data_IF_499925890082
#
_entry.id   IF_499925890082
#
_cell.length_a   1.000
_cell.length_b   1.000
_cell.length_c   1.000
_cell.angle_alpha   90.00
_cell.angle_beta   90.00
_cell.angle_gamma   90.00
#
_symmetry.space_group_name_H-M   'P 1'
#
loop_
_entity.id
_entity.type
_entity.pdbx_description
1 polymer ?
#
# COMPACT_ATOMS: atom_id res chain seq x y z
N UNK A 1 -5.52 34.69 -0.29
CA UNK A 1 -4.91 33.78 1.04
C UNK A 1 -5.94 34.47 2.17
N UNK A 2 -6.45 34.02 3.03
CA UNK A 2 -6.96 34.15 4.28
C UNK A 2 -5.66 35.54 5.60
N UNK A 3 -6.40 36.64 5.53
CA UNK A 3 -5.36 37.47 5.80
C UNK A 3 -4.99 37.29 7.37
N UNK A 4 -5.81 36.88 8.26
CA UNK A 4 -5.00 36.77 9.59
C UNK A 4 -4.04 35.48 9.72
N UNK A 5 -3.54 34.60 8.67
CA UNK A 5 -2.16 33.25 8.84
C UNK A 5 -1.09 34.67 8.82
N UNK A 6 -0.11 33.68 9.49
CA UNK A 6 1.22 34.05 10.05
C UNK A 6 2.11 34.58 8.07
N UNK A 7 2.55 35.51 7.83
CA UNK A 7 3.45 35.41 6.43
C UNK A 7 4.64 34.94 6.73
N UNK A 8 5.40 33.81 6.01
CA UNK A 8 6.68 33.05 6.48
C UNK A 8 7.46 34.34 4.74
N UNK A 9 7.85 34.85 4.91
CA UNK A 9 8.51 35.38 3.85
C UNK A 9 10.09 34.18 3.49
N UNK A 10 10.00 33.82 2.01
CA UNK A 10 11.30 33.23 1.44
C UNK A 10 11.99 34.29 0.37
N UNK A 11 12.52 34.48 0.39
CA UNK A 11 13.43 35.36 -0.48
C UNK A 11 14.92 34.22 -1.44
N UNK A 12 14.24 34.66 -2.20
CA UNK A 12 15.16 33.54 -3.39
C UNK A 12 16.21 34.67 -4.20
N UNK A 13 17.42 35.07 -4.15
CA UNK A 13 18.28 35.52 -4.89
C UNK A 13 19.29 34.61 -5.65
N UNK A 14 19.35 35.34 -7.13
CA UNK A 14 20.67 34.34 -7.70
C UNK A 14 21.87 34.40 -7.19
N UNK A 15 22.60 33.35 -6.68
CA UNK A 15 23.80 32.78 -6.55
C UNK A 15 25.36 34.07 -7.14
N UNK A 16 26.17 34.42 -6.58
CA UNK A 16 27.28 35.11 -6.75
C UNK A 16 27.47 34.55 -8.35
N UNK A 17 27.27 33.25 -9.32
CA UNK A 17 28.32 32.91 -9.87
C UNK A 17 26.82 33.37 -11.31
N UNK A 18 25.33 33.20 -10.80
CA UNK A 18 24.46 33.36 -11.70
C UNK A 18 24.48 35.34 -12.16
N UNK A 19 24.99 35.32 -10.71
CA UNK A 19 24.93 37.25 -10.77
C UNK A 19 25.79 37.68 -11.83
N UNK A 20 26.67 37.18 -12.60
CA UNK A 20 27.68 37.03 -13.64
C UNK A 20 27.44 37.44 -15.29
N UNK A 21 27.12 38.32 -15.18
CA UNK A 21 26.77 38.56 -16.93
C UNK A 21 27.44 37.81 -17.64
N UNK A 22 26.97 36.62 -18.19
CA UNK A 22 27.64 36.06 -19.30
C UNK A 22 28.25 36.74 -20.43
N UNK A 23 27.68 37.87 -20.65
CA UNK A 23 28.37 38.58 -22.07
C UNK A 23 29.51 39.63 -21.47
N UNK A 24 29.23 40.23 -20.15
CA UNK A 24 30.60 41.07 -19.90
C UNK A 24 30.98 40.87 -18.88
N UNK A 25 30.80 40.24 -17.84
CA UNK A 25 31.38 39.64 -16.48
C UNK A 25 31.12 40.01 -15.34
N UNK A 26 30.19 41.54 -15.78
CA UNK A 26 29.76 42.42 -14.39
C UNK A 26 28.88 42.11 -14.11
N UNK A 27 28.20 42.35 -12.94
CA UNK A 27 27.40 42.05 -11.59
C UNK A 27 26.37 42.87 -11.74
N UNK A 28 25.33 41.88 -12.30
CA UNK A 28 23.77 42.11 -12.62
C UNK A 28 23.23 42.84 -10.70
N UNK A 29 22.37 43.79 -11.22
CA UNK A 29 21.92 44.52 -10.39
C UNK A 29 20.28 44.15 -10.13
N UNK A 30 19.98 43.69 -8.98
CA UNK A 30 18.90 43.20 -8.81
C UNK A 30 17.64 44.93 -9.34
N UNK A 31 16.20 44.62 -10.18
CA UNK A 31 15.52 45.22 -10.24
C UNK A 31 14.23 45.06 -10.27
N UNK A 32 13.93 43.77 -9.79
CA UNK A 32 12.46 43.76 -9.18
C UNK A 32 12.63 42.78 -8.07
N UNK A 33 11.33 42.47 -7.89
CA UNK A 33 11.15 40.86 -7.25
C UNK A 33 9.59 40.69 -7.29
N UNK A 34 9.41 39.03 -7.46
CA UNK A 34 7.61 38.64 -8.04
C UNK A 34 7.81 37.88 -6.42
N UNK A 35 6.71 38.32 -6.14
CA UNK A 35 6.07 37.90 -4.81
C UNK A 35 4.42 36.79 -5.27
N UNK A 36 5.14 35.61 -4.48
CA UNK A 36 3.84 34.25 -4.79
C UNK A 36 3.67 33.75 -3.49
N UNK A 37 1.94 33.67 -3.26
CA UNK A 37 1.56 33.29 -1.73
C UNK A 37 1.35 31.60 -2.03
N UNK A 38 1.42 30.72 -1.00
CA UNK A 38 1.68 29.50 -1.22
C UNK A 38 0.86 29.28 0.90
N UNK A 39 -0.14 28.14 0.65
CA UNK A 39 -0.27 27.87 1.91
C UNK A 39 0.42 26.63 2.47
N UNK A 40 0.87 26.92 3.67
CA UNK A 40 1.15 25.41 4.11
C UNK A 40 1.12 25.00 5.47
N UNK A 41 1.40 23.96 5.85
CA UNK A 41 0.70 23.17 7.19
C UNK A 41 2.30 22.91 8.21
N UNK A 42 2.81 22.94 9.17
CA UNK A 42 3.28 22.38 10.08
C UNK A 42 2.50 22.17 11.45
N UNK A 43 2.70 20.97 11.94
CA UNK A 43 1.40 20.08 13.15
C UNK A 43 0.70 21.15 13.51
N UNK A 44 -0.58 21.37 13.50
CA UNK A 44 -1.20 22.07 14.35
C UNK A 44 -1.29 23.68 14.05
N UNK A 45 -0.81 24.05 13.01
CA UNK A 45 -0.61 25.54 12.36
C UNK A 45 -0.92 25.48 11.15
N UNK A 46 -1.65 26.30 10.33
CA UNK A 46 -1.44 27.00 9.09
C UNK A 46 -1.14 28.19 8.71
N UNK A 47 -0.15 28.13 7.91
CA UNK A 47 0.53 29.72 7.64
C UNK A 47 0.77 29.57 6.00
N UNK A 48 1.63 30.98 6.10
CA UNK A 48 1.28 31.30 4.38
C UNK A 48 2.80 31.60 3.96
N UNK A 49 3.84 30.55 2.76
CA UNK A 49 4.86 31.06 2.56
C UNK A 49 4.77 31.84 1.36
N UNK A 50 5.44 32.90 1.70
CA UNK A 50 5.33 34.01 0.62
C UNK A 50 7.00 33.85 -0.21
N UNK A 51 6.70 33.81 -1.06
CA UNK A 51 7.85 33.43 -2.11
C UNK A 51 8.49 34.63 -2.96
N UNK A 52 9.63 35.20 -2.13
CA UNK A 52 9.51 36.83 -3.08
C UNK A 52 11.31 36.15 -3.62
N UNK A 53 10.75 36.26 -5.09
CA UNK A 53 11.90 35.84 -6.47
C UNK A 53 12.64 37.06 -6.56
N UNK A 54 13.85 37.71 -6.54
CA UNK A 54 14.18 38.56 -7.12
C UNK A 54 14.76 38.46 -8.59
N UNK A 55 14.68 39.59 -9.61
CA UNK A 55 14.88 39.49 -10.89
C UNK A 55 15.98 40.47 -10.93
N UNK A 56 17.16 40.42 -11.59
CA UNK A 56 18.79 40.91 -12.15
C UNK A 56 18.45 40.90 -13.44
N UNK A 57 18.88 42.45 -13.72
CA UNK A 57 19.40 42.73 -15.23
C UNK A 57 21.05 43.45 -15.44
N UNK A 58 21.74 42.91 -15.70
CA UNK A 58 23.18 43.54 -16.50
C UNK A 58 22.67 45.06 -16.79
N UNK A 59 23.34 46.08 -16.00
CA UNK A 59 23.17 47.81 -16.30
C UNK A 59 23.93 47.83 -17.92
N UNK A 60 24.78 47.00 -18.31
CA UNK A 60 25.50 47.37 -19.47
C UNK A 60 25.01 46.56 -20.92
N UNK A 61 24.36 45.56 -21.06
CA UNK A 61 24.00 44.19 -21.22
C UNK A 61 22.48 44.23 -21.78
N UNK A 62 21.71 44.58 -22.78
CA UNK A 62 20.65 44.83 -23.37
C UNK A 62 20.07 43.39 -22.98
N UNK A 63 18.86 43.03 -22.54
CA UNK A 63 18.11 41.96 -22.75
C UNK A 63 18.72 40.50 -21.55
N UNK A 64 19.87 40.75 -20.78
CA UNK A 64 20.24 39.80 -19.93
C UNK A 64 19.69 40.31 -18.68
N UNK A 65 18.24 39.87 -18.65
CA UNK A 65 17.48 39.76 -17.24
C UNK A 65 17.04 37.88 -16.45
N UNK A 66 17.70 37.90 -15.52
CA UNK A 66 17.48 36.65 -14.88
C UNK A 66 16.51 36.70 -13.58
N UNK A 67 15.87 36.16 -13.25
CA UNK A 67 14.73 35.44 -12.26
C UNK A 67 15.35 34.74 -11.73
N UNK A 68 15.49 35.18 -10.44
CA UNK A 68 16.18 33.45 -9.27
C UNK A 68 14.98 32.61 -9.23
N UNK A 69 15.30 31.36 -9.73
CA UNK A 69 14.38 30.37 -9.33
C UNK A 69 13.87 29.98 -8.03
N UNK A 70 12.86 29.27 -7.85
CA UNK A 70 12.10 28.91 -6.31
C UNK A 70 11.94 27.11 -6.76
N UNK A 71 12.19 26.50 -5.34
CA UNK A 71 12.26 25.18 -5.46
C UNK A 71 10.93 24.65 -6.39
N UNK A 72 11.18 23.36 -7.06
CA UNK A 72 10.42 23.11 -7.92
C UNK A 72 8.85 22.36 -6.77
N UNK A 73 7.51 22.50 -7.02
CA UNK A 73 6.51 22.49 -6.08
C UNK A 73 5.60 21.13 -6.71
N UNK A 74 4.96 20.58 -5.12
CA UNK A 74 4.74 19.24 -5.94
C UNK A 74 3.52 19.70 -6.60
N UNK A 75 2.67 20.13 -6.86
CA UNK A 75 1.52 20.67 -7.96
C UNK A 75 2.18 21.99 -8.37
N UNK A 76 2.42 22.44 -9.73
CA UNK A 76 3.02 23.51 -10.70
C UNK A 76 1.84 24.73 -10.22
N UNK A 77 2.29 25.75 -9.69
CA UNK A 77 1.80 26.93 -9.47
C UNK A 77 0.27 26.96 -8.68
N UNK A 78 0.32 25.38 -7.76
CA UNK A 78 -0.70 25.29 -6.74
C UNK A 78 -0.86 25.59 -5.69
N UNK A 79 -1.83 26.23 -4.89
CA UNK A 79 -2.13 26.86 -3.64
C UNK A 79 -1.15 25.61 -2.90
N UNK A 80 -1.31 24.76 -2.18
CA UNK A 80 -0.65 24.06 -1.29
C UNK A 80 0.61 24.27 -1.45
N UNK A 81 1.38 24.02 -0.10
CA UNK A 81 2.48 23.48 0.27
C UNK A 81 2.72 22.11 0.09
N UNK A 82 3.87 21.80 0.57
CA UNK A 82 4.32 20.08 0.72
C UNK A 82 3.82 19.52 2.18
N UNK A 83 3.94 20.47 2.98
CA UNK A 83 3.32 20.30 4.65
C UNK A 83 1.59 19.77 4.23
N UNK A 84 1.23 20.83 3.80
CA UNK A 84 -0.51 20.67 3.56
C UNK A 84 -0.91 19.46 2.68
N UNK A 85 -0.20 19.34 1.88
CA UNK A 85 -0.07 18.36 1.23
C UNK A 85 -0.33 16.54 1.69
N UNK A 86 0.45 16.69 2.27
CA UNK A 86 1.24 15.60 3.30
C UNK A 86 -0.16 15.56 4.58
N UNK A 87 -0.36 16.84 4.95
CA UNK A 87 -1.44 16.77 6.07
C UNK A 87 -2.97 15.91 5.35
N UNK A 88 -3.26 16.59 4.35
CA UNK A 88 -4.75 16.19 3.78
C UNK A 88 -4.25 14.85 3.30
N UNK A 89 -3.47 14.70 3.02
CA UNK A 89 -3.62 12.78 2.25
C UNK A 89 -3.26 12.06 3.62
N UNK A 90 -2.29 12.26 4.67
CA UNK A 90 -2.55 11.11 5.84
C UNK A 90 -3.86 11.16 6.41
N UNK A 91 -4.38 12.21 6.57
CA UNK A 91 -6.15 12.50 7.11
C UNK A 91 -6.64 11.91 6.01
N UNK A 92 -6.94 11.98 5.55
CA UNK A 92 -7.89 10.63 4.49
C UNK A 92 -7.85 9.43 4.16
N UNK A 93 -6.10 8.82 4.38
CA UNK A 93 -6.11 7.97 3.73
C UNK A 93 -5.60 6.89 5.08
N UNK A 94 -4.75 7.72 5.97
CA UNK A 94 -4.50 6.90 7.39
C UNK A 94 -5.41 6.97 8.42
N UNK A 95 -6.05 8.30 8.69
CA UNK A 95 -7.08 8.29 9.57
C UNK A 95 -8.06 8.41 8.84
N UNK A 96 -8.57 7.99 7.68
CA UNK A 96 -9.82 7.81 6.99
C UNK A 96 -11.00 9.28 7.21
N UNK A 97 -10.37 10.34 7.29
CA UNK A 97 -11.16 11.40 7.37
C UNK A 97 -11.69 11.92 6.48
N UNK A 98 -12.91 11.70 5.80
CA UNK A 98 -13.31 12.50 4.17
C UNK A 98 -12.68 13.90 3.96
N UNK A 99 -12.75 14.25 2.76
CA UNK A 99 -12.44 15.05 2.41
C UNK A 99 -13.61 16.55 2.80
N UNK A 100 -14.92 16.25 2.67
CA UNK A 100 -15.69 16.82 3.08
C UNK A 100 -15.86 17.38 5.11
N UNK A 101 -15.36 16.70 6.09
CA UNK A 101 -14.82 16.61 6.87
C UNK A 101 -13.35 17.75 7.48
N UNK A 102 -12.56 17.63 6.10
CA UNK A 102 -11.20 18.21 5.99
C UNK A 102 -11.95 19.50 5.81
N UNK A 103 -12.82 19.75 4.88
CA UNK A 103 -13.38 20.98 4.21
C UNK A 103 -13.78 21.75 5.66
N UNK A 104 -14.86 21.54 6.32
CA UNK A 104 -15.15 22.22 7.59
C UNK A 104 -13.83 22.26 8.60
N UNK A 105 -13.16 21.37 8.64
CA UNK A 105 -12.19 21.52 9.42
C UNK A 105 -11.22 22.80 9.52
N UNK A 106 -10.84 23.09 8.29
CA UNK A 106 -9.79 24.01 7.74
C UNK A 106 -11.05 25.44 8.18
N UNK A 107 -12.20 25.35 7.27
CA UNK A 107 -13.03 26.23 7.37
C UNK A 107 -13.31 27.40 8.86
N UNK A 108 -12.90 26.16 9.99
CA UNK A 108 -13.46 26.36 11.43
C UNK A 108 -11.77 27.22 11.83
N UNK A 109 -10.67 26.79 10.96
CA UNK A 109 -9.54 27.59 11.54
C UNK A 109 -9.35 28.98 10.27
N UNK A 110 -10.44 29.46 9.68
CA UNK A 110 -10.35 30.54 8.81
C UNK A 110 -10.11 30.17 7.66
N UNK A 111 -9.76 29.36 7.18
CA UNK A 111 -9.11 28.77 5.35
C UNK A 111 -9.95 28.14 4.94
N UNK A 112 -11.14 29.25 4.24
CA UNK A 112 -12.30 28.17 3.14
C UNK A 112 -11.32 27.72 1.63
N UNK A 113 -11.60 26.44 1.82
CA UNK A 113 -11.06 25.66 0.51
C UNK A 113 -12.36 24.87 0.44
N UNK A 114 -12.52 24.57 -1.05
CA UNK A 114 -14.10 23.75 -1.39
C UNK A 114 -13.33 22.42 -1.55
N UNK A 115 -14.05 21.47 -1.36
CA UNK A 115 -14.05 20.10 -1.73
C UNK A 115 -13.89 19.56 -2.76
N UNK A 116 -14.05 20.15 -3.82
CA UNK A 116 -13.27 19.74 -5.49
C UNK A 116 -11.46 20.66 -5.15
N UNK A 117 -11.44 21.52 -4.73
CA UNK A 117 -10.06 21.94 -4.49
C UNK A 117 -8.79 20.52 -3.86
N UNK A 118 -9.81 20.22 -3.01
CA UNK A 118 -9.06 19.62 -1.94
C UNK A 118 -8.93 18.23 -2.72
N UNK A 119 -10.02 17.89 -3.71
CA UNK A 119 -9.51 16.77 -4.61
C UNK A 119 -8.92 16.75 -5.79
N UNK A 120 -8.54 18.03 -6.05
CA UNK A 120 -7.21 18.29 -7.37
C UNK A 120 -6.46 17.97 -6.93
N UNK A 121 -5.86 18.26 -5.41
CA UNK A 121 -4.61 18.32 -4.93
C UNK A 121 -3.99 17.08 -4.96
N UNK A 122 -5.40 16.19 -4.50
CA UNK A 122 -5.01 14.98 -4.22
C UNK A 122 -4.79 14.13 -5.62
N UNK A 123 -5.29 14.40 -6.52
CA UNK A 123 -5.11 13.98 -7.95
C UNK A 123 -3.61 14.60 -8.76
N UNK A 124 -3.28 15.83 -7.68
CA UNK A 124 -2.01 16.53 -8.71
C UNK A 124 -0.85 15.66 -7.54
N UNK A 125 -1.15 15.23 -5.96
CA UNK A 125 -0.28 14.83 -6.12
C UNK A 125 0.31 13.42 -5.55
N UNK A 126 -1.14 12.15 -6.34
CA UNK A 126 -0.58 11.53 -7.13
C UNK A 126 0.04 11.44 -8.43
N UNK A 127 0.09 12.28 -9.28
CA UNK A 127 0.74 12.77 -10.09
C UNK A 127 2.07 12.47 -9.90
N UNK A 128 2.17 13.35 -9.20
CA UNK A 128 3.64 13.68 -8.61
C UNK A 128 4.39 12.65 -7.75
N UNK A 129 3.33 11.00 -7.00
CA UNK A 129 4.27 10.03 -6.51
C UNK A 129 4.19 9.06 -7.29
N UNK A 130 3.74 9.46 -8.14
CA UNK A 130 3.62 8.03 -9.62
C UNK A 130 5.11 7.87 -9.71
N UNK A 131 6.22 8.20 -9.67
CA UNK A 131 7.40 7.72 -10.47
C UNK A 131 7.94 6.76 -9.05
N UNK A 132 7.89 7.25 -7.49
CA UNK A 132 7.71 6.93 -6.58
C UNK A 132 6.84 4.90 -6.36
N UNK A 133 5.65 5.79 -6.65
CA UNK A 133 4.80 4.21 -7.08
C UNK A 133 5.43 2.68 -8.17
N UNK A 134 5.85 3.57 -9.23
CA UNK A 134 6.38 2.74 -10.39
C UNK A 134 7.74 1.73 -9.64
N UNK A 135 8.35 2.83 -8.87
CA UNK A 135 9.85 2.21 -8.20
C UNK A 135 9.48 1.26 -7.22
N UNK A 136 8.27 1.60 -6.43
CA UNK A 136 7.89 0.61 -5.44
C UNK A 136 7.61 -0.84 -6.00
N UNK A 137 6.99 -0.64 -7.21
CA UNK A 137 6.02 -1.65 -7.83
C UNK A 137 7.20 -2.73 -8.63
N UNK A 138 8.49 -2.04 -8.74
CA UNK A 138 9.59 -2.60 -9.68
C UNK A 138 10.08 -3.46 -8.21
N UNK A 139 10.75 -2.74 -7.44
CA UNK A 139 11.35 -2.97 -6.39
C UNK A 139 10.64 -4.44 -5.34
N UNK A 140 8.98 -4.56 -5.69
CA UNK A 140 8.13 -5.47 -5.08
C UNK A 140 8.58 -6.78 -5.89
N UNK A 141 8.65 -6.52 -7.37
CA UNK A 141 8.90 -7.65 -8.32
C UNK A 141 10.08 -8.57 -7.62
N UNK A 142 11.02 -8.12 -7.65
CA UNK A 142 12.07 -8.61 -7.24
C UNK A 142 12.50 -9.36 -6.21
N UNK A 143 11.01 -9.32 -5.55
CA UNK A 143 10.92 -9.82 -3.26
C UNK A 143 11.53 -11.22 -3.98
N UNK A 144 11.72 -12.32 -3.06
CA UNK A 144 11.42 -13.95 -2.81
C UNK A 144 10.34 -14.40 -2.66
N UNK A 145 9.21 -13.75 -1.97
CA UNK A 145 8.24 -13.49 -1.81
C UNK A 145 7.26 -12.17 -1.96
N UNK A 146 6.11 -12.78 -2.21
CA UNK A 146 4.76 -11.29 -2.27
C UNK A 146 3.75 -11.98 -1.30
N UNK A 147 3.21 -11.11 -0.20
CA UNK A 147 2.14 -11.57 0.00
C UNK A 147 1.09 -10.84 -0.50
N UNK A 148 -0.17 -11.39 -1.13
CA UNK A 148 -1.31 -10.73 -1.93
C UNK A 148 -2.83 -10.65 -1.23
N UNK A 149 -3.67 -9.92 -1.13
CA UNK A 149 -4.92 -10.03 -1.07
C UNK A 149 -5.49 -8.93 -1.65
N UNK A 150 -7.01 -8.65 -1.76
CA UNK A 150 -7.99 -8.19 -2.38
C UNK A 150 -9.12 -7.79 -1.45
N UNK A 151 -9.78 -6.34 -1.86
CA UNK A 151 -10.91 -6.05 -1.75
C UNK A 151 -11.85 -5.34 -2.74
N UNK A 152 -13.33 -5.37 -2.55
CA UNK A 152 -14.09 -4.60 -3.63
C UNK A 152 -14.04 -3.07 -3.11
N UNK A 153 -13.92 -2.47 -4.14
CA UNK A 153 -13.99 -0.65 -3.60
C UNK A 153 -15.16 -0.14 -5.03
N UNK A 154 -16.11 1.25 -4.11
CA UNK A 154 -16.64 1.16 -4.88
C UNK A 154 -16.32 2.33 -6.22
N UNK A 155 -16.01 1.93 -7.52
CA UNK A 155 -15.44 2.77 -8.91
C UNK A 155 -16.62 3.67 -9.38
N UNK A 156 -16.63 4.79 -8.75
CA UNK A 156 -17.49 5.83 -9.73
C UNK A 156 -16.77 6.76 -11.21
N UNK A 157 -17.21 6.71 -11.90
CA UNK A 157 -16.85 7.06 -13.20
C UNK A 157 -17.93 8.36 -13.62
N UNK A 158 -17.56 9.72 -13.16
CA UNK A 158 -18.77 10.67 -13.14
C UNK A 158 -18.69 10.74 -14.91
N UNK A 159 -17.68 10.76 -15.74
CA UNK A 159 -17.62 10.88 -17.26
C UNK A 159 -18.53 9.90 -18.24
N UNK A 160 -18.69 8.68 -17.31
CA UNK A 160 -18.81 7.47 -18.18
C UNK A 160 -20.49 7.58 -17.03
N UNK A 161 -21.14 8.16 -16.17
CA UNK A 161 -21.77 7.82 -15.50
C UNK A 161 -21.72 6.60 -15.10
N UNK A 162 -20.44 5.91 -14.74
CA UNK A 162 -20.59 4.20 -14.14
C UNK A 162 -20.49 4.42 -12.47
N UNK A 163 -21.19 3.22 -12.47
CA UNK A 163 -21.19 2.93 -10.61
C UNK A 163 -20.33 1.48 -10.74
N UNK A 164 -19.69 1.06 -10.42
CA UNK A 164 -19.31 -0.12 -10.21
C UNK A 164 -18.42 -1.12 -9.24
N UNK A 165 -18.56 -2.01 -8.85
CA UNK A 165 -17.36 -2.51 -7.94
C UNK A 165 -16.04 -3.03 -8.54
N UNK A 166 -15.10 -2.53 -8.16
CA UNK A 166 -13.98 -2.87 -8.85
C UNK A 166 -13.27 -3.41 -7.84
N UNK A 167 -11.69 -3.48 -7.80
CA UNK A 167 -10.71 -4.42 -6.76
C UNK A 167 -9.31 -3.80 -6.74
N UNK A 168 -9.22 -3.77 -5.62
CA UNK A 168 -7.93 -2.97 -5.10
C UNK A 168 -7.62 -4.30 -4.63
N UNK A 169 -6.16 -4.61 -4.80
CA UNK A 169 -4.99 -5.37 -4.86
C UNK A 169 -3.80 -4.89 -3.80
N UNK A 170 -3.51 -5.59 -2.85
CA UNK A 170 -2.63 -5.47 -2.12
C UNK A 170 -0.79 -6.21 -2.68
N UNK A 171 -0.32 -5.85 -3.18
CA UNK A 171 1.46 -6.56 -2.75
C UNK A 171 2.32 -6.14 -2.10
N UNK A 172 2.50 -6.76 -0.88
CA UNK A 172 3.29 -6.89 0.14
C UNK A 172 4.48 -7.23 0.24
N UNK A 173 5.65 -7.24 -0.01
CA UNK A 173 7.14 -7.53 -0.69
C UNK A 173 7.69 -8.11 0.77
N UNK A 174 9.57 -8.45 0.38
CA UNK A 174 9.68 -9.02 2.03
C UNK A 174 10.84 -8.74 2.18
N UNK A 175 11.23 -8.60 3.31
CA UNK A 175 12.45 -8.08 4.02
C UNK A 175 13.68 -7.37 2.92
N UNK A 176 13.50 -7.70 1.92
CA UNK A 176 14.70 -6.89 1.48
C UNK A 176 13.85 -5.69 0.55
N UNK A 177 12.80 -5.86 0.15
CA UNK A 177 11.93 -4.54 -0.31
C UNK A 177 10.46 -4.67 0.18
N UNK A 178 10.89 -4.24 1.76
CA UNK A 178 9.31 -4.17 2.53
C UNK A 178 8.45 -2.92 2.15
N UNK A 179 7.80 -3.03 0.76
CA UNK A 179 6.60 -2.26 -0.23
C UNK A 179 5.83 -2.72 0.32
N UNK A 180 4.68 -1.56 0.27
CA UNK A 180 3.17 -1.96 0.33
C UNK A 180 3.06 -1.16 -0.97
N UNK A 181 2.62 -2.25 -2.02
CA UNK A 181 2.35 -1.60 -3.47
C UNK A 181 0.29 -1.83 -3.59
N UNK A 182 -0.29 -0.88 -3.28
CA UNK A 182 -1.77 -1.04 -3.95
C UNK A 182 -2.05 -1.31 -5.53
N UNK A 183 -2.51 -1.93 -6.02
CA UNK A 183 -2.99 -1.70 -7.16
C UNK A 183 -4.52 -2.06 -7.69
N UNK A 184 -4.87 -1.64 -8.82
CA UNK A 184 -6.48 -1.54 -8.71
C UNK A 184 -6.82 -2.11 -10.28
N UNK A 185 -8.12 -2.93 -10.19
CA UNK A 185 -9.02 -3.31 -11.21
C UNK A 185 -10.01 -3.09 -11.65
N UNK A 186 -10.55 -2.05 -12.88
CA UNK A 186 -12.01 -2.12 -12.92
C UNK A 186 -13.02 -3.09 -13.20
N UNK A 187 -12.47 -4.32 -13.23
CA UNK A 187 -12.93 -5.24 -13.52
C UNK A 187 -12.86 -6.64 -12.35
N UNK A 188 -13.66 -7.32 -11.81
CA UNK A 188 -13.74 -9.05 -11.26
C UNK A 188 -12.79 -9.79 -11.68
N UNK A 189 -12.17 -9.07 -12.88
CA UNK A 189 -11.54 -10.52 -13.85
C UNK A 189 -10.49 -10.60 -12.64
N UNK A 190 -9.83 -12.25 -13.52
CA UNK A 190 -8.28 -12.71 -13.02
C UNK A 190 -7.21 -11.66 -13.38
N UNK A 191 -7.77 -10.73 -13.88
CA UNK A 191 -6.67 -9.91 -15.30
C UNK A 191 -6.05 -9.46 -14.66
N UNK A 192 -5.92 -8.35 -13.06
CA UNK A 192 -5.23 -7.75 -12.48
C UNK A 192 -3.46 -8.42 -12.08
N UNK A 193 -4.08 -9.12 -11.14
CA UNK A 193 -2.68 -10.10 -10.53
C UNK A 193 -2.36 -10.35 -11.39
N UNK A 194 -2.37 -11.08 -12.84
CA UNK A 194 -1.49 -11.66 -14.00
C UNK A 194 -0.87 -10.33 -14.65
N UNK A 195 -1.43 -9.00 -14.43
CA UNK A 195 -0.71 -8.08 -15.20
C UNK A 195 0.73 -7.85 -14.59
N UNK A 196 -0.06 -7.38 -13.01
CA UNK A 196 1.04 -7.11 -11.89
C UNK A 196 2.36 -7.24 -11.77
N UNK A 197 1.95 -8.87 -11.76
CA UNK A 197 2.92 -10.45 -11.54
C UNK A 197 3.53 -10.89 -12.91
N UNK A 198 3.65 -9.90 -13.86
CA UNK A 198 4.08 -10.61 -15.04
C UNK A 198 5.68 -10.34 -14.92
N UNK A 199 6.16 -11.78 -15.27
CA UNK A 199 7.68 -11.53 -14.86
C UNK A 199 8.02 -12.25 -13.57
N UNK A 200 7.19 -12.13 -12.13
CA UNK A 200 7.47 -12.66 -10.79
C UNK A 200 8.15 -13.81 -11.16
N UNK A 201 9.01 -14.48 -10.55
CA UNK A 201 9.47 -15.57 -9.89
C UNK A 201 9.77 -15.30 -8.60
N UNK A 202 9.44 -16.80 -8.01
CA UNK A 202 9.46 -16.74 -6.44
C UNK A 202 7.74 -17.07 -5.92
N UNK A 203 7.82 -16.98 -4.83
CA UNK A 203 6.38 -17.40 -3.87
C UNK A 203 5.68 -16.02 -3.86
N UNK A 204 4.17 -16.44 -3.86
CA UNK A 204 3.26 -16.18 -4.05
C UNK A 204 2.36 -16.60 -3.03
N UNK A 205 2.07 -15.80 -1.53
CA UNK A 205 1.11 -16.11 -0.57
C UNK A 205 -0.06 -15.28 -0.84
N UNK A 206 -0.96 -16.18 -0.79
CA UNK A 206 -2.23 -15.67 -0.71
C UNK A 206 -3.59 -16.20 -0.05
N UNK A 207 -4.57 -15.99 0.11
CA UNK A 207 -6.12 -17.15 0.01
C UNK A 207 -6.28 -17.71 -0.93
N UNK A 208 -6.51 -19.22 -1.00
CA UNK A 208 -6.57 -19.97 -2.25
C UNK A 208 -7.56 -19.90 -3.10
N UNK A 209 -7.56 -18.38 -3.87
CA UNK A 209 -8.54 -17.61 -4.54
C UNK A 209 -8.01 -18.74 -6.05
N UNK A 210 -8.95 -19.14 -7.14
CA UNK A 210 -8.68 -19.60 -7.97
C UNK A 210 -8.51 -18.57 -9.24
N UNK A 211 -8.50 -17.57 -8.97
CA UNK A 211 -8.16 -16.57 -10.03
C UNK A 211 -6.80 -16.34 -10.28
N UNK A 212 -5.82 -16.97 -8.94
CA UNK A 212 -4.49 -17.38 -9.34
C UNK A 212 -3.76 -18.37 -9.91
N UNK A 213 -4.74 -19.75 -10.59
CA UNK A 213 -4.68 -20.97 -10.98
C UNK A 213 -3.55 -20.90 -11.72
N UNK A 214 -4.07 -19.76 -12.51
CA UNK A 214 -3.26 -19.18 -14.04
C UNK A 214 -2.09 -18.58 -14.42
N UNK A 215 -1.73 -18.26 -12.63
CA UNK A 215 -0.67 -17.57 -12.61
C UNK A 215 0.72 -18.45 -11.75
N UNK A 216 0.18 -19.52 -11.19
CA UNK A 216 1.00 -20.66 -11.34
C UNK A 216 1.25 -21.43 -12.10
N UNK A 217 -0.15 -22.14 -13.13
CA UNK A 217 -0.07 -22.57 -14.13
C UNK A 217 1.66 -22.48 -15.19
N UNK A 218 2.12 -21.36 -15.24
CA UNK A 218 3.61 -20.89 -15.86
C UNK A 218 4.81 -21.33 -15.04
N UNK A 219 4.66 -22.13 -13.85
CA UNK A 219 5.85 -22.66 -13.20
C UNK A 219 6.84 -21.77 -12.62
N UNK A 220 6.89 -20.77 -12.85
CA UNK A 220 7.32 -19.13 -12.55
C UNK A 220 7.13 -18.76 -10.53
N UNK A 221 5.87 -19.17 -10.73
CA UNK A 221 5.37 -18.49 -9.66
C UNK A 221 4.94 -19.79 -8.56
N UNK A 222 5.65 -19.92 -7.09
CA UNK A 222 4.71 -21.25 -6.40
C UNK A 222 3.94 -20.07 -4.94
N UNK A 223 2.77 -20.91 -5.44
CA UNK A 223 1.81 -21.30 -4.58
C UNK A 223 2.03 -20.95 -2.91
N UNK A 224 2.18 -20.02 -1.95
CA UNK A 224 1.81 -20.18 -0.77
C UNK A 224 0.66 -20.48 -0.12
N UNK A 225 -0.35 -21.08 0.28
CA UNK A 225 -1.53 -20.87 0.81
C UNK A 225 -1.66 -20.48 2.23
N UNK A 226 -2.55 -19.83 2.71
CA UNK A 226 -3.20 -19.15 4.17
C UNK A 226 -3.63 -20.20 4.86
N UNK A 227 -3.39 -20.56 6.00
CA UNK A 227 -3.71 -21.32 7.06
C UNK A 227 -4.50 -20.70 7.90
N UNK A 228 -4.61 -19.70 7.90
CA UNK A 228 -5.58 -19.37 8.71
C UNK A 228 -7.09 -18.90 8.06
N UNK A 229 -7.02 -18.86 6.74
CA UNK A 229 -8.47 -19.42 5.69
C UNK A 229 -8.87 -20.94 5.88
N UNK A 230 -7.77 -22.12 5.60
CA UNK A 230 -8.08 -23.05 6.26
C UNK A 230 -8.88 -23.40 7.31
N UNK A 231 -8.17 -23.26 8.68
CA UNK A 231 -8.56 -23.32 9.58
C UNK A 231 -9.64 -22.68 10.19
N UNK A 232 -10.38 -21.48 9.61
CA UNK A 232 -11.69 -20.89 9.82
C UNK A 232 -12.86 -21.88 9.56
N UNK A 233 -12.49 -22.37 7.94
CA UNK A 233 -13.53 -23.46 7.35
C UNK A 233 -14.08 -24.45 8.70
N UNK A 234 -12.88 -25.15 9.24
CA UNK A 234 -12.79 -25.81 10.87
C UNK A 234 -13.82 -25.17 12.00
N UNK A 235 -13.67 -24.00 12.20
CA UNK A 235 -14.06 -23.20 12.60
C UNK A 235 -16.02 -23.19 12.75
N UNK A 236 -16.20 -22.79 11.65
CA UNK A 236 -17.26 -22.84 10.83
C UNK A 236 -18.30 -24.18 11.04
N UNK A 237 -17.36 -25.53 10.80
CA UNK A 237 -17.97 -26.63 10.60
C UNK A 237 -17.90 -27.05 12.01
N UNK A 238 -17.23 -27.00 13.42
CA UNK A 238 -17.72 -26.95 14.59
C UNK A 238 -19.29 -26.79 15.29
N UNK A 239 -20.21 -26.05 14.04
CA UNK A 239 -20.91 -25.72 14.76
C UNK A 239 -22.50 -26.78 14.47
N UNK A 240 -21.86 -27.99 13.19
CA UNK A 240 -22.08 -29.00 12.83
C UNK A 240 -21.57 -30.31 13.18
N UNK A 241 -20.31 -30.57 13.46
CA UNK A 241 -20.01 -31.55 13.55
C UNK A 241 -18.49 -31.07 14.82
N UNK A 242 -18.64 -31.21 16.16
CA UNK A 242 -17.93 -30.74 17.04
C UNK A 242 -16.80 -31.21 17.28
N UNK A 243 -16.86 -32.78 17.25
CA UNK A 243 -15.66 -33.46 17.55
C UNK A 243 -14.60 -34.15 16.43
N UNK A 244 -14.95 -34.07 15.35
CA UNK A 244 -14.12 -34.00 13.94
C UNK A 244 -13.54 -32.66 13.79
N UNK A 245 -14.05 -31.42 13.71
CA UNK A 245 -13.86 -29.68 13.71
C UNK A 245 -12.65 -29.20 14.91
N UNK A 246 -13.22 -30.16 16.14
CA UNK A 246 -11.98 -30.00 17.68
C UNK A 246 -10.60 -30.18 17.18
N UNK A 247 -10.57 -31.78 16.50
CA UNK A 247 -9.66 -32.79 16.40
C UNK A 247 -8.77 -31.73 15.42
N UNK A 248 -9.50 -31.05 14.24
CA UNK A 248 -8.72 -30.55 13.20
C UNK A 248 -8.09 -29.06 14.10
N UNK A 249 -8.85 -28.26 14.72
CA UNK A 249 -8.02 -27.15 15.50
C UNK A 249 -7.54 -27.50 16.67
N UNK A 250 -7.09 -28.88 17.15
CA UNK A 250 -6.24 -28.83 17.70
C UNK A 250 -4.77 -29.08 17.29
N UNK A 251 -4.58 -29.54 15.82
CA UNK A 251 -3.37 -30.01 14.74
C UNK A 251 -3.22 -28.41 14.64
N UNK A 252 -4.12 -27.80 14.20
CA UNK A 252 -3.48 -26.28 13.82
C UNK A 252 -3.51 -25.61 14.90
N UNK A 253 -3.71 -25.79 16.19
CA UNK A 253 -3.00 -25.04 17.87
C UNK A 253 -1.82 -25.28 18.09
N UNK A 254 -1.38 -26.53 17.77
CA UNK A 254 -0.26 -26.77 17.68
C UNK A 254 0.64 -26.56 16.76
N UNK A 255 0.12 -26.02 15.80
CA UNK A 255 1.14 -25.45 14.66
C UNK A 255 1.59 -24.49 14.91
N UNK A 256 0.63 -24.06 15.42
CA UNK A 256 0.61 -21.88 15.76
C UNK A 256 1.22 -21.96 16.85
N UNK A 257 1.31 -22.79 18.32
CA UNK A 257 2.18 -22.98 19.35
C UNK A 257 3.47 -22.91 18.57
N UNK A 258 3.86 -23.67 17.54
CA UNK A 258 5.32 -24.08 17.37
C UNK A 258 5.76 -22.63 16.80
N UNK A 259 4.62 -21.84 15.81
CA UNK A 259 5.17 -20.24 15.16
C UNK A 259 5.48 -19.51 16.45
N UNK A 260 4.63 -19.63 17.16
CA UNK A 260 4.90 -18.74 18.76
C UNK A 260 6.11 -18.74 19.41
N UNK A 261 6.66 -20.18 19.33
CA UNK A 261 7.91 -20.42 19.76
C UNK A 261 8.99 -19.90 19.20
N UNK A 262 9.24 -20.41 17.82
CA UNK A 262 10.35 -19.47 17.03
C UNK A 262 10.12 -18.33 17.35
N UNK A 263 8.67 -17.61 17.23
CA UNK A 263 8.91 -16.46 17.25
C UNK A 263 9.82 -15.97 18.56
N UNK A 264 9.50 -16.56 19.63
CA UNK A 264 10.42 -16.46 20.88
C UNK A 264 11.30 -16.53 20.55
N UNK A 265 11.85 -17.13 20.14
CA UNK A 265 13.02 -17.67 20.29
C UNK A 265 13.64 -16.82 18.95
N UNK A 266 13.18 -16.39 17.95
CA UNK A 266 13.64 -14.95 17.27
C UNK A 266 14.34 -13.91 18.13
N UNK A 267 13.06 -14.01 19.26
CA UNK A 267 13.36 -12.74 19.53
C UNK A 267 14.41 -12.23 20.77
N UNK A 268 15.35 -13.60 21.53
CA UNK A 268 16.06 -14.00 22.10
C UNK A 268 17.83 -13.08 20.90
N UNK A 269 17.34 -13.21 19.69
CA UNK A 269 18.48 -12.83 18.79
C UNK A 269 19.16 -11.20 19.42
N UNK A 270 20.29 -11.36 18.57
CA UNK A 270 20.63 -10.00 18.81
C UNK A 270 19.96 -9.23 17.88
N UNK A 271 20.04 -7.81 18.41
CA UNK A 271 19.04 -7.10 17.54
C UNK A 271 19.62 -6.81 15.91
N UNK A 272 21.15 -7.13 15.47
CA UNK A 272 22.27 -6.81 14.52
C UNK A 272 21.97 -8.90 13.36
N UNK A 273 20.98 -9.00 14.25
CA UNK A 273 20.87 -10.38 13.42
C UNK A 273 20.20 -10.64 12.30
N UNK A 274 20.71 -10.73 11.24
CA UNK A 274 20.11 -11.05 9.74
C UNK A 274 18.84 -11.95 9.47
N UNK A 275 18.44 -11.77 8.14
CA UNK A 275 17.12 -11.95 8.26
C UNK A 275 17.59 -13.94 7.49
N UNK A 276 18.66 -13.85 6.81
CA UNK A 276 19.03 -15.11 6.59
C UNK A 276 19.21 -16.39 7.60
N UNK A 277 19.51 -15.72 9.17
CA UNK A 277 19.95 -16.37 10.08
C UNK A 277 18.52 -16.70 10.82
N UNK A 278 17.61 -15.72 10.81
CA UNK A 278 16.36 -15.94 11.13
C UNK A 278 15.69 -17.09 11.06
N UNK A 279 15.38 -17.21 9.26
CA UNK A 279 15.01 -18.00 8.49
C UNK A 279 15.37 -19.10 9.03
N UNK A 280 16.98 -19.96 8.64
CA UNK A 280 17.51 -20.85 9.23
C UNK A 280 16.75 -21.61 10.70
N UNK A 281 16.59 -20.91 11.49
CA UNK A 281 16.42 -21.09 12.49
C UNK A 281 14.69 -21.43 12.30
N UNK A 282 13.94 -20.54 11.82
CA UNK A 282 12.31 -20.97 11.13
C UNK A 282 12.08 -22.07 10.47
N UNK A 283 13.04 -22.81 9.86
CA UNK A 283 13.31 -23.80 8.85
C UNK A 283 13.38 -25.40 9.74
N UNK A 284 14.58 -25.05 10.18
CA UNK A 284 15.62 -25.92 11.16
C UNK A 284 14.02 -26.42 12.07
N UNK A 285 13.28 -25.49 13.02
CA UNK A 285 12.11 -25.50 13.72
C UNK A 285 10.84 -26.37 13.50
N UNK A 286 10.82 -25.78 12.02
CA UNK A 286 9.51 -26.26 11.08
C UNK A 286 9.46 -27.68 10.89
N UNK A 287 10.39 -27.93 10.60
CA UNK A 287 11.19 -29.22 9.84
C UNK A 287 10.81 -30.46 11.01
N UNK A 288 11.61 -30.04 12.02
CA UNK A 288 12.03 -30.75 13.30
C UNK A 288 10.13 -31.06 14.33
N UNK A 289 9.72 -30.23 13.93
CA UNK A 289 8.46 -29.92 14.68
C UNK A 289 7.07 -29.92 13.93
N UNK A 290 7.26 -28.92 12.94
CA UNK A 290 5.73 -28.67 12.34
C UNK A 290 5.81 -29.64 11.07
N UNK A 291 6.76 -30.22 10.70
CA UNK A 291 6.43 -31.32 9.90
C UNK A 291 6.00 -32.99 10.39
N UNK A 292 6.12 -32.96 11.13
CA UNK A 292 5.16 -34.29 11.60
C UNK A 292 3.96 -34.20 12.05
N UNK A 293 3.46 -32.93 12.59
CA UNK A 293 2.03 -32.71 12.70
C UNK A 293 1.57 -32.83 11.68
N UNK A 294 1.83 -31.99 10.94
CA UNK A 294 1.20 -31.82 9.27
C UNK A 294 0.85 -33.53 8.54
N UNK A 295 2.35 -34.29 8.84
CA UNK A 295 1.70 -35.92 8.68
C UNK A 295 0.97 -36.13 9.38
N UNK A 296 0.83 -36.14 10.64
CA UNK A 296 -0.45 -36.44 11.44
C UNK A 296 -1.70 -36.26 11.33
N UNK A 297 -2.08 -34.84 10.52
CA UNK A 297 -2.78 -34.28 10.12
C UNK A 297 -3.37 -35.28 8.95
N UNK A 298 -2.69 -35.32 8.16
CA UNK A 298 -2.36 -35.84 6.85
C UNK A 298 -3.22 -37.18 6.92
N UNK A 299 -2.99 -37.96 7.86
CA UNK A 299 -3.32 -39.14 8.04
C UNK A 299 -4.99 -39.41 8.87
N UNK A 300 -4.77 -37.96 9.40
CA UNK A 300 -6.23 -37.87 10.36
C UNK A 300 -7.34 -37.68 9.38
N UNK A 301 -7.10 -36.49 8.34
CA UNK A 301 -7.88 -36.29 7.10
C UNK A 301 -8.21 -37.12 6.53
N UNK A 302 -7.40 -38.21 5.78
CA UNK A 302 -7.39 -39.48 4.70
C UNK A 302 -8.19 -40.31 5.66
N UNK A 303 -8.55 -40.21 7.05
CA UNK A 303 -9.08 -41.61 7.50
C UNK A 303 -10.78 -40.96 8.08
N UNK A 304 -11.02 -39.56 8.43
CA UNK A 304 -11.84 -38.97 8.05
C UNK A 304 -12.89 -38.24 7.06
N UNK A 305 -12.46 -38.13 5.35
CA UNK A 305 -12.64 -38.25 4.71
C UNK A 305 -13.73 -38.66 4.29
N UNK A 306 -14.01 -40.27 4.35
CA UNK A 306 -14.80 -41.27 3.56
C UNK A 306 -16.17 -41.14 4.77
N UNK A 307 -16.25 -40.82 6.11
CA UNK A 307 -17.09 -40.85 7.15
C UNK A 307 -17.53 -39.32 7.10
N UNK A 308 -17.40 -38.14 6.33
CA UNK A 308 -17.74 -36.96 6.12
C UNK A 308 -18.91 -36.67 4.80
N UNK A 309 -20.13 -36.56 4.81
CA UNK A 309 -20.71 -35.82 3.78
C UNK A 309 -19.93 -35.09 2.93
N UNK A 310 -19.45 -35.24 1.64
CA UNK A 310 -18.95 -34.23 1.05
C UNK A 310 -19.34 -32.39 0.82
N UNK A 311 -20.67 -32.80 1.10
CA UNK A 311 -21.15 -31.04 0.90
C UNK A 311 -21.59 -30.83 2.60
N UNK A 312 -21.32 -31.41 3.15
CA UNK A 312 -21.49 -31.09 5.24
C UNK A 312 -20.56 -29.83 4.88
N UNK A 313 -20.53 -28.68 6.37
CA UNK A 313 -19.52 -28.18 6.36
C UNK A 313 -18.09 -28.76 6.74
N UNK A 314 -17.91 -29.98 7.28
CA UNK A 314 -16.92 -31.06 7.86
C UNK A 314 -16.47 -30.85 6.32
N UNK A 315 -16.78 -31.74 5.50
CA UNK A 315 -16.78 -32.33 4.20
C UNK A 315 -15.83 -31.40 3.30
N UNK A 316 -16.65 -30.16 3.50
CA UNK A 316 -15.94 -28.76 2.51
C UNK A 316 -14.31 -28.80 3.10
N UNK A 317 -14.39 -28.43 4.69
CA UNK A 317 -13.15 -27.91 5.04
C UNK A 317 -12.23 -28.63 4.97
N UNK A 318 -12.49 -30.32 5.05
CA UNK A 318 -11.31 -31.61 4.64
C UNK A 318 -11.23 -31.23 2.85
N UNK A 319 -12.13 -31.33 2.01
CA UNK A 319 -11.78 -31.14 0.86
C UNK A 319 -10.90 -29.60 0.54
N UNK A 320 -11.29 -28.87 1.37
CA UNK A 320 -9.94 -27.57 0.81
C UNK A 320 -8.72 -27.64 1.03
N UNK A 321 -9.03 -28.50 2.40
CA UNK A 321 -7.16 -28.70 2.69
C UNK A 321 -6.39 -29.92 1.80
N UNK A 322 -7.43 -30.73 1.25
CA UNK A 322 -6.95 -31.29 0.36
C UNK A 322 -6.40 -31.24 -0.71
N UNK A 323 -7.14 -30.10 -1.04
CA UNK A 323 -7.53 -29.53 -3.05
C UNK A 323 -5.79 -28.86 -2.71
N UNK A 324 -5.71 -28.07 -1.24
CA UNK A 324 -4.51 -27.03 -1.62
C UNK A 324 -3.37 -27.62 -0.42
N UNK A 325 -3.70 -28.49 -0.47
CA UNK A 325 -2.24 -29.67 1.09
C UNK A 325 -1.25 -28.85 0.64
N UNK A 326 -0.42 -29.18 -1.02
CA UNK A 326 0.90 -28.70 -0.91
C UNK A 326 1.11 -27.29 -0.65
N UNK A 327 0.11 -26.44 -1.43
CA UNK A 327 0.20 -25.30 -0.79
C UNK A 327 0.34 -24.58 0.67
N UNK A 328 -0.61 -25.23 1.54
CA UNK A 328 -0.66 -24.87 2.83
C UNK A 328 0.44 -25.73 3.85
N UNK A 329 0.93 -26.31 2.92
CA UNK A 329 2.37 -27.05 4.07
C UNK A 329 3.30 -26.53 3.49
N UNK A 330 3.24 -25.10 2.22
CA UNK A 330 4.59 -25.09 1.83
C UNK A 330 5.60 -23.83 2.64
N UNK A 331 5.07 -23.10 3.51
CA UNK A 331 5.36 -22.95 4.51
C UNK A 331 6.58 -23.35 5.13
N UNK A 332 6.24 -24.39 5.45
CA UNK A 332 7.62 -25.10 5.93
C UNK A 332 8.88 -25.40 5.43
N UNK A 333 8.86 -25.96 4.14
CA UNK A 333 9.67 -26.02 3.22
C UNK A 333 11.07 -24.49 3.61
N UNK A 334 10.61 -23.30 3.28
CA UNK A 334 11.61 -22.40 3.89
C UNK A 334 10.89 -21.58 4.42
N UNK A 335 12.20 -20.85 5.26
CA UNK A 335 12.07 -20.16 6.64
C UNK A 335 11.50 -18.31 6.30
N UNK A 336 11.72 -18.31 4.95
CA UNK A 336 11.14 -16.82 3.92
C UNK A 336 9.97 -16.67 4.68
N UNK A 337 9.07 -17.60 4.69
CA UNK A 337 7.21 -18.06 4.49
C UNK A 337 6.78 -17.49 5.80
N UNK A 338 5.51 -17.42 5.65
CA UNK A 338 4.73 -17.14 6.64
C UNK A 338 3.13 -18.33 6.76
N UNK A 339 3.29 -18.45 8.08
CA UNK A 339 2.28 -19.73 7.88
C UNK A 339 1.06 -19.49 7.35
N UNK A 340 0.73 -17.97 7.16
CA UNK A 340 -0.90 -17.43 7.45
C UNK A 340 -0.09 -15.88 6.16
N UNK A 341 -1.30 -15.24 5.65
CA UNK A 341 -1.29 -14.30 4.73
C UNK A 341 -1.81 -13.05 5.61
N UNK A 342 -1.82 -13.02 6.73
CA UNK A 342 -2.56 -11.83 8.04
C UNK A 342 -2.03 -10.27 7.23
N UNK A 343 -0.66 -10.68 7.43
CA UNK A 343 -0.10 -9.30 6.65
C UNK A 343 -1.18 -8.28 5.56
N UNK A 344 -0.91 -9.22 4.66
CA UNK A 344 -1.66 -8.49 3.57
C UNK A 344 -3.00 -8.23 4.23
N UNK A 345 -4.23 -9.30 4.94
CA UNK A 345 -4.94 -8.87 5.26
C UNK A 345 -5.12 -8.03 6.18
N UNK A 346 -4.14 -7.52 6.87
CA UNK A 346 -4.21 -6.68 7.85
C UNK A 346 -4.15 -5.61 7.08
N UNK A 347 -3.41 -4.55 5.81
CA UNK A 347 -3.43 -3.67 5.45
C UNK A 347 -3.97 -3.64 4.38
N UNK A 348 -5.26 -4.41 4.01
CA UNK A 348 -6.92 -4.40 3.28
C UNK A 348 -8.06 -4.02 4.93
N UNK A 349 -7.78 -4.45 6.01
CA UNK A 349 -8.27 -4.08 6.61
C UNK A 349 -8.38 -2.40 6.72
N UNK A 350 -7.65 -1.55 6.91
CA UNK A 350 -7.30 -0.09 7.23
C UNK A 350 -7.76 0.19 5.51
N UNK A 351 -8.29 -0.26 4.01
CA UNK A 351 -9.00 0.29 3.21
C UNK A 351 -10.19 0.09 3.78
N UNK A 352 -10.47 -1.47 4.12
CA UNK A 352 -12.32 -1.30 4.65
C UNK A 352 -13.01 -0.76 5.42
N UNK A 353 -11.87 -0.20 6.49
CA UNK A 353 -11.95 0.72 7.93
C UNK A 353 -12.65 2.13 6.67
N UNK A 354 -11.63 2.61 5.58
CA UNK A 354 -11.93 3.51 4.94
C UNK A 354 -13.30 3.67 4.14
N UNK A 355 -13.45 2.46 3.62
CA UNK A 355 -14.84 2.19 2.92
C UNK A 355 -15.56 2.82 3.57
N UNK A 356 -15.82 2.12 4.99
CA UNK A 356 -17.07 2.91 6.14
C UNK A 356 -17.34 4.65 6.56
N UNK A 357 -16.33 4.93 5.87
CA UNK A 357 -16.17 6.82 6.12
C UNK A 357 -16.39 6.79 4.32
N UNK A 358 -16.82 6.66 3.50
CA UNK A 358 -16.99 7.18 2.09
C UNK A 358 -15.77 7.05 1.40
N UNK A 359 -14.75 6.37 1.42
CA UNK A 359 -13.67 5.72 0.32
C UNK A 359 -14.17 5.27 -0.72
N UNK A 360 -14.08 5.93 -1.95
CA UNK A 360 -14.07 5.26 -3.11
C UNK A 360 -13.10 5.83 -4.23
N UNK A 361 -13.01 4.81 -4.97
CA UNK A 361 -12.31 4.90 -6.00
C UNK A 361 -13.19 5.92 -7.12
N UNK A 362 -12.35 6.57 -8.56
CA UNK A 362 -12.52 7.50 -9.23
C UNK A 362 -11.84 7.71 -10.76
N UNK A 363 -12.18 7.68 -11.90
CA UNK A 363 -11.58 8.16 -12.87
C UNK A 363 -11.50 9.39 -13.71
N UNK A 364 -10.24 9.91 -13.99
CA UNK A 364 -10.30 11.15 -14.87
C UNK A 364 -10.06 10.20 -16.08
N UNK A 365 -9.89 11.58 -16.83
CA UNK A 365 -10.41 11.30 -18.40
C UNK A 365 -8.91 10.51 -19.07
N UNK A 366 -8.15 10.38 -18.81
CA UNK A 366 -7.28 9.77 -19.28
C UNK A 366 -6.51 8.35 -18.60
N UNK A 367 -7.65 7.97 -18.22
CA UNK A 367 -7.71 6.35 -18.29
C UNK A 367 -7.61 5.43 -17.21
N UNK A 368 -6.19 6.30 -16.18
CA UNK A 368 -5.39 5.77 -15.00
C UNK A 368 -6.94 6.21 -13.83
N UNK A 369 -7.56 4.67 -12.59
CA UNK A 369 -8.36 5.39 -11.91
C UNK A 369 -7.19 5.80 -10.65
N UNK A 370 -8.09 6.40 -10.02
CA UNK A 370 -7.55 7.35 -9.07
C UNK A 370 -8.49 7.62 -7.48
N UNK A 371 -8.22 7.37 -6.25
CA UNK A 371 -9.16 7.38 -4.96
C UNK A 371 -9.96 8.58 -5.32
N UNK A 372 -11.36 7.94 -5.83
CA UNK A 372 -12.53 9.45 -6.29
C UNK A 372 -12.85 9.58 -4.64
N UNK A 373 -13.01 11.32 -4.77
CA UNK A 373 -14.12 11.97 -3.99
C UNK A 373 -15.12 11.61 -4.18
N UNK A 374 -15.93 10.68 -3.40
CA UNK A 374 -17.56 11.09 -3.32
C UNK A 374 -17.76 9.76 -2.26
N UNK A 375 -18.06 10.48 -0.78
CA UNK A 375 -19.33 10.67 0.04
C UNK A 375 -19.23 12.46 0.88
#
# INVERSE_FOLDING_TARGET
MPKNLRREPRVYELTEAERRCPQCGETRAQISAERSEQLDYVPATLFVVEHVRCTYACPHCEGQVVTAGKPAQPIPKGLPGPGLLAHVITEKYADHIPLHRQERRLARQGVELSRSTLCDWMAGAAQSLEPLYDLMKTLVLLCGTIHTDDTSVKLRDSERKIKALARLWIYFGDHLYPYNVFDFTRSHKRDGPSLFLKGFRGYLQADAFSGYDGIYAGGNVVEVGCNAHARRKFVEAQKTDLTRASTALAYYRQLYAIEKQIKAELAKLPEDANEPTRAAIRLRVRQERAVPVWESLEKWLKEERPQVLPKSPMGGAIGYMKNHWEALKRYTSSGYLSIDNNVAEQHMKTIATGRKTGFSLGVRPAGRPWPCCSA
#
